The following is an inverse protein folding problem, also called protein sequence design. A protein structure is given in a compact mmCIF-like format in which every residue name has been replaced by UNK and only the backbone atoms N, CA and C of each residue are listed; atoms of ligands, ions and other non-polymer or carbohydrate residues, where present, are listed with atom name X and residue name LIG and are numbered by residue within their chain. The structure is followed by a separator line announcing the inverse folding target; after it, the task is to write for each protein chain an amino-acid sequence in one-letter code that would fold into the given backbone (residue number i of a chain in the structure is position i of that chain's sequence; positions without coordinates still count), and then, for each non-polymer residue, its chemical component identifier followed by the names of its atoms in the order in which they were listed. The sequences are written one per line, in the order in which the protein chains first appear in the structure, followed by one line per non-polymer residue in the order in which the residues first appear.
data_IF_541284898209
#
_entry.id   IF_541284898209
#
_cell.length_a   1.000
_cell.length_b   1.000
_cell.length_c   1.000
_cell.angle_alpha   90.00
_cell.angle_beta   90.00
_cell.angle_gamma   90.00
#
_symmetry.space_group_name_H-M   'P 1'
#
loop_
_entity.id
_entity.type
_entity.pdbx_description
1 polymer ?
#
# COMPACT_ATOMS: atom_id res chain seq x y z
N UNK A 1 -2.75 -6.07 -9.74
CA UNK A 1 -2.02 -6.41 -8.51
C UNK A 1 -1.18 -4.98 -7.93
N UNK A 2 -1.68 -5.39 -6.65
CA UNK A 2 -0.92 -4.31 -5.61
C UNK A 2 0.41 -4.49 -5.09
N UNK A 3 1.14 -3.83 -5.35
CA UNK A 3 2.13 -3.88 -4.76
C UNK A 3 3.57 -5.67 -5.72
N UNK A 4 4.58 -5.33 -5.39
CA UNK A 4 5.20 -6.80 -6.04
C UNK A 4 6.30 -7.55 -4.74
N UNK A 5 5.84 -6.99 -3.59
CA UNK A 5 6.94 -7.51 -2.35
C UNK A 5 8.53 -7.37 -2.73
N UNK A 6 8.91 -7.87 -1.84
CA UNK A 6 10.64 -7.98 -1.55
C UNK A 6 11.02 -9.27 -2.70
N UNK A 7 10.71 -9.86 -3.19
CA UNK A 7 11.25 -10.72 -3.82
C UNK A 7 10.20 -11.32 -4.64
N UNK A 8 10.82 -11.60 -5.74
CA UNK A 8 10.10 -11.78 -6.99
C UNK A 8 9.82 -13.35 -7.72
N UNK A 9 10.49 -14.28 -6.64
CA UNK A 9 10.70 -15.68 -6.40
C UNK A 9 9.85 -15.92 -6.18
N UNK A 10 9.45 -15.07 -4.16
CA UNK A 10 8.11 -15.36 -3.74
C UNK A 10 6.92 -15.10 -4.10
N UNK A 11 7.26 -13.99 -5.19
CA UNK A 11 5.35 -13.50 -5.72
C UNK A 11 5.59 -14.25 -6.95
N UNK A 12 6.52 -14.96 -7.61
CA UNK A 12 5.77 -16.36 -8.40
C UNK A 12 5.45 -17.65 -7.86
N UNK A 13 6.34 -17.77 -7.12
CA UNK A 13 6.31 -19.08 -6.38
C UNK A 13 4.39 -19.29 -5.67
N UNK A 14 4.04 -18.08 -5.43
CA UNK A 14 2.50 -18.04 -4.77
C UNK A 14 1.54 -17.71 -6.05
N UNK A 15 2.05 -16.83 -6.41
CA UNK A 15 1.16 -16.79 -8.24
C UNK A 15 0.83 -18.53 -8.51
N UNK A 16 1.97 -18.76 -8.45
CA UNK A 16 2.04 -20.62 -9.41
C UNK A 16 0.94 -21.05 -8.11
N UNK A 17 1.53 -21.19 -7.10
CA UNK A 17 0.43 -21.86 -6.24
C UNK A 17 -1.13 -21.76 -6.15
N UNK A 18 -1.16 -20.57 -6.59
CA UNK A 18 -2.92 -20.04 -6.53
C UNK A 18 -3.49 -20.13 -8.28
N UNK A 19 -2.50 -20.88 -8.59
CA UNK A 19 -2.92 -20.80 -10.19
C UNK A 19 -3.23 -19.29 -10.94
N UNK A 20 -2.28 -18.58 -10.63
CA UNK A 20 -2.53 -17.32 -11.27
C UNK A 20 -1.61 -17.42 -12.33
N UNK A 21 -1.38 -16.44 -13.31
CA UNK A 21 -0.60 -16.26 -14.11
C UNK A 21 0.22 -15.41 -14.27
N UNK A 22 1.41 -14.49 -14.14
CA UNK A 22 1.86 -13.32 -14.42
C UNK A 22 1.04 -12.25 -15.67
N UNK A 23 0.98 -13.26 -16.68
CA UNK A 23 0.23 -12.53 -17.92
C UNK A 23 -1.26 -12.74 -17.29
N UNK A 24 -2.08 -12.96 -16.60
CA UNK A 24 -3.35 -12.78 -16.23
C UNK A 24 -3.58 -11.09 -15.41
N UNK A 25 -2.33 -10.80 -15.14
CA UNK A 25 -2.46 -9.07 -14.36
C UNK A 25 -2.71 -7.91 -15.54
N UNK A 26 -3.74 -7.33 -15.40
CA UNK A 26 -3.98 -6.22 -16.77
C UNK A 26 -3.01 -5.28 -15.75
N UNK A 27 -3.21 -4.81 -14.76
CA UNK A 27 -2.11 -3.72 -14.45
C UNK A 27 -1.86 -3.63 -13.09
N UNK A 28 -0.49 -3.36 -12.87
CA UNK A 28 -0.06 -2.94 -11.77
C UNK A 28 0.12 -1.94 -10.75
N UNK A 29 -0.93 -1.14 -9.53
CA UNK A 29 -0.27 -0.17 -8.50
C UNK A 29 0.37 -0.73 -7.39
N UNK A 30 1.09 0.57 -7.33
CA UNK A 30 2.56 0.88 -6.37
C UNK A 30 2.40 1.68 -5.60
N UNK A 31 2.21 1.13 -4.18
CA UNK A 31 1.62 2.25 -3.13
C UNK A 31 2.95 3.20 -2.84
N UNK A 32 3.95 2.82 -2.65
CA UNK A 32 4.82 3.66 -2.54
C UNK A 32 6.34 2.89 -2.55
N UNK A 33 7.34 3.89 -2.75
CA UNK A 33 8.88 3.24 -3.39
C UNK A 33 9.73 2.72 -2.56
N UNK A 34 8.72 1.89 -1.40
CA UNK A 34 10.20 0.82 -0.66
C UNK A 34 10.39 -0.42 -1.54
N UNK A 35 11.29 -0.99 -0.78
CA UNK A 35 11.84 -1.75 -1.09
C UNK A 35 10.89 -3.34 -0.99
N UNK A 36 10.51 -3.23 0.16
CA UNK A 36 9.12 -4.51 0.35
C UNK A 36 8.17 -4.17 -0.39
N UNK A 37 8.06 -3.00 -1.24
CA UNK A 37 6.74 -3.37 -1.94
C UNK A 37 7.01 -3.69 -3.11
N UNK A 38 8.45 -3.08 -3.69
CA UNK A 38 8.33 -2.97 -5.21
C UNK A 38 9.90 -4.07 -5.92
N UNK A 39 10.51 -5.11 -4.84
CA UNK A 39 11.59 -5.90 -5.13
C UNK A 39 10.85 -7.46 -5.79
N UNK A 40 9.63 -7.26 -5.67
CA UNK A 40 9.69 -8.05 -6.94
C UNK A 40 8.97 -7.79 -8.65
N UNK A 41 9.55 -6.52 -8.70
CA UNK A 41 8.83 -6.23 -9.89
C UNK A 41 9.91 -6.82 -11.27
N UNK A 42 10.97 -6.51 -11.50
CA UNK A 42 12.14 -6.95 -12.27
C UNK A 42 11.60 -8.47 -12.89
N UNK A 43 11.52 -9.43 -11.55
CA UNK A 43 11.20 -10.67 -12.24
C UNK A 43 9.59 -11.05 -12.70
N UNK A 44 8.92 -10.66 -11.84
CA UNK A 44 6.98 -9.91 -12.31
C UNK A 44 7.32 -9.68 -13.82
N UNK A 45 7.55 -8.58 -14.71
CA UNK A 45 8.34 -8.06 -15.53
C UNK A 45 8.24 -8.88 -16.55
N UNK A 46 9.49 -9.71 -15.69
CA UNK A 46 10.69 -10.91 -16.94
C UNK A 46 9.13 -12.51 -17.41
N UNK A 47 9.00 -12.49 -16.22
CA UNK A 47 7.89 -13.44 -16.21
C UNK A 47 6.89 -13.15 -16.98
N UNK A 48 6.32 -11.99 -17.70
CA UNK A 48 5.47 -11.97 -18.62
C UNK A 48 5.91 -11.73 -20.02
N UNK A 49 5.26 -11.86 -20.75
CA UNK A 49 4.92 -11.84 -22.22
C UNK A 49 4.89 -10.10 -22.99
N UNK A 50 4.03 -9.73 -22.33
CA UNK A 50 3.21 -8.63 -22.92
C UNK A 50 3.70 -7.42 -21.72
N UNK A 51 3.96 -6.27 -22.01
CA UNK A 51 4.35 -4.80 -21.85
C UNK A 51 2.93 -4.45 -20.51
N UNK A 52 3.14 -3.94 -20.11
CA UNK A 52 1.75 -3.67 -18.65
C UNK A 52 2.24 -2.10 -18.01
N UNK A 53 0.75 -1.96 -17.82
CA UNK A 53 1.03 -0.23 -16.95
C UNK A 53 0.90 -0.16 -15.73
N UNK A 54 2.62 0.33 -15.26
CA UNK A 54 2.51 0.60 -13.83
C UNK A 54 1.54 1.91 -13.19
N UNK A 55 0.85 1.91 -12.56
CA UNK A 55 0.09 3.30 -11.83
C UNK A 55 1.21 3.30 -10.56
N UNK A 56 1.53 4.85 -10.56
CA UNK A 56 2.38 4.92 -9.30
C UNK A 56 2.54 6.74 -8.99
N UNK A 57 3.13 6.77 -7.63
CA UNK A 57 3.82 8.49 -7.86
C UNK A 57 4.62 8.88 -8.28
N UNK A 58 5.09 9.88 -8.76
CA UNK A 58 6.05 10.00 -9.49
C UNK A 58 7.47 10.07 -8.09
N UNK A 59 6.99 10.14 -7.32
CA UNK A 59 8.22 10.24 -6.26
C UNK A 59 8.44 8.82 -5.60
N UNK A 60 7.99 7.68 -6.53
CA UNK A 60 8.47 6.46 -6.23
C UNK A 60 9.97 5.90 -6.56
N UNK A 61 10.21 6.63 -7.23
CA UNK A 61 12.19 6.22 -7.81
C UNK A 61 12.99 7.46 -6.69
N UNK A 62 12.15 8.18 -5.97
CA UNK A 62 13.13 8.78 -4.39
C UNK A 62 14.17 8.15 -4.15
N UNK A 63 15.97 8.31 -3.96
CA UNK A 63 16.77 7.42 -3.27
C UNK A 63 16.20 7.84 -1.90
N UNK A 64 15.53 6.76 -1.18
CA UNK A 64 15.10 6.46 0.15
C UNK A 64 16.43 5.57 1.07
N UNK A 65 16.57 6.04 2.14
CA UNK A 65 17.47 5.13 3.28
C UNK A 65 16.90 5.45 4.43
N UNK A 66 17.30 4.29 5.35
CA UNK A 66 17.05 4.13 6.65
C UNK A 66 18.78 4.28 7.51
N UNK A 67 18.48 5.08 8.00
CA UNK A 67 19.82 5.25 9.07
C UNK A 67 19.43 4.30 10.20
N UNK A 68 18.60 3.51 10.85
CA UNK A 68 18.96 3.00 12.39
C UNK A 68 18.48 1.39 12.19
N UNK A 69 18.89 0.02 12.08
CA UNK A 69 20.23 0.47 12.96
C UNK A 69 21.50 0.61 12.36
N UNK A 70 21.29 0.63 11.38
CA UNK A 70 23.06 1.11 10.13
C UNK A 70 22.29 1.50 8.99
N UNK A 71 22.69 2.22 8.19
CA UNK A 71 22.52 2.88 7.18
C UNK A 71 22.22 1.77 5.52
N UNK A 72 21.23 1.87 5.41
CA UNK A 72 20.64 1.19 4.44
C UNK A 72 19.71 1.63 3.14
N UNK A 73 19.75 1.25 2.28
CA UNK A 73 18.87 1.47 0.76
C UNK A 73 17.71 1.17 1.44
N UNK A 74 16.49 1.94 1.43
CA UNK A 74 15.14 1.27 1.50
C UNK A 74 13.95 1.87 0.11
N UNK A 75 14.58 2.82 -0.61
CA UNK A 75 14.12 2.66 -1.79
C UNK A 75 14.16 1.46 -2.86
N UNK A 76 13.38 1.75 -3.96
CA UNK A 76 13.18 0.73 -5.29
C UNK A 76 14.61 0.80 -5.39
N UNK A 77 14.98 -0.59 -5.45
CA UNK A 77 16.39 -1.56 -6.14
C UNK A 77 16.50 -1.11 -7.78
N UNK A 78 15.43 -0.67 -8.27
CA UNK A 78 15.45 -0.43 -9.78
C UNK A 78 15.07 1.26 -10.37
N UNK A 79 16.27 1.39 -11.63
CA UNK A 79 15.75 2.64 -12.47
C UNK A 79 14.40 2.24 -13.17
N UNK A 80 14.08 3.68 -13.23
CA UNK A 80 12.21 3.83 -14.00
C UNK A 80 13.31 3.05 -15.47
N UNK A 81 14.00 3.32 -16.22
CA UNK A 81 14.12 2.97 -17.39
C UNK A 81 14.69 1.59 -17.42
N UNK A 82 15.12 0.87 -16.62
CA UNK A 82 15.40 -0.71 -16.32
C UNK A 82 13.96 -1.52 -16.35
N UNK A 83 13.06 -0.72 -15.40
CA UNK A 83 11.71 -1.92 -15.76
C UNK A 83 10.73 -1.27 -16.73
N UNK A 84 11.23 -0.33 -17.17
CA UNK A 84 10.73 0.21 -18.95
C UNK A 84 10.97 -0.58 -20.12
N UNK A 85 12.67 -1.14 -19.81
CA UNK A 85 12.80 -2.31 -20.80
C UNK A 85 12.34 -3.55 -20.41
N UNK A 86 12.17 -3.86 -19.55
CA UNK A 86 11.17 -4.94 -18.91
C UNK A 86 10.05 -4.87 -19.26
N UNK A 87 9.30 -3.87 -20.00
CA UNK A 87 7.76 -3.80 -20.37
C UNK A 87 6.88 -2.99 -19.39
N UNK A 88 7.42 -2.56 -18.11
CA UNK A 88 6.30 -1.49 -17.63
C UNK A 88 6.38 -0.38 -18.20
N UNK A 89 4.77 0.16 -18.28
CA UNK A 89 4.76 1.34 -18.85
C UNK A 89 4.14 2.58 -17.65
N UNK A 90 4.64 3.14 -16.81
CA UNK A 90 4.45 3.77 -15.94
C UNK A 90 3.55 5.24 -16.49
N UNK A 91 2.04 5.25 -15.16
CA UNK A 91 1.66 6.21 -15.35
C UNK A 91 1.69 6.73 -13.67
N UNK A 92 2.83 7.72 -13.46
CA UNK A 92 2.84 8.62 -12.97
C UNK A 92 1.97 9.69 -12.33
N UNK A 93 1.33 9.76 -11.41
CA UNK A 93 0.95 10.82 -11.21
C UNK A 93 0.76 11.24 -9.23
N UNK A 94 0.43 12.53 -9.57
CA UNK A 94 0.43 12.72 -7.84
C UNK A 94 -1.21 12.55 -7.66
N UNK A 95 -1.81 13.23 -8.38
CA UNK A 95 -3.73 13.07 -8.26
C UNK A 95 -4.38 12.04 -8.33
N UNK A 96 -5.43 11.58 -7.74
CA UNK A 96 -6.45 10.50 -8.20
C UNK A 96 -6.46 9.86 -9.86
N UNK A 97 -6.30 8.68 -9.85
CA UNK A 97 -6.51 8.23 -11.75
C UNK A 97 -7.45 7.50 -11.20
N UNK A 98 -8.59 7.34 -11.95
CA UNK A 98 -9.46 5.91 -12.48
C UNK A 98 -8.40 4.84 -13.60
N UNK A 99 -7.94 3.64 -12.57
CA UNK A 99 -7.77 2.47 -13.79
C UNK A 99 -8.55 1.80 -14.09
N UNK A 100 -9.63 1.47 -13.45
CA UNK A 100 -10.74 0.89 -14.26
C UNK A 100 -12.14 1.25 -13.67
N UNK A 101 -13.26 0.95 -14.27
CA UNK A 101 -14.35 1.14 -13.85
C UNK A 101 -14.44 0.76 -12.49
N UNK A 102 -14.74 1.66 -11.30
CA UNK A 102 -14.77 1.57 -9.64
C UNK A 102 -13.59 1.64 -9.00
N UNK A 103 -12.35 1.53 -10.24
CA UNK A 103 -11.05 1.16 -9.26
C UNK A 103 -10.29 2.70 -9.39
N UNK A 104 -9.60 2.57 -8.51
CA UNK A 104 -9.30 4.50 -8.37
C UNK A 104 -7.63 4.66 -7.86
N UNK A 105 -6.45 5.30 -8.19
CA UNK A 105 -5.51 5.74 -7.22
C UNK A 105 -6.35 6.75 -6.07
N UNK A 106 -5.78 6.53 -5.08
CA UNK A 106 -6.06 8.11 -3.94
C UNK A 106 -5.33 9.03 -4.34
N UNK A 107 -4.39 8.98 -5.05
CA UNK A 107 -3.13 10.41 -5.11
C UNK A 107 -2.78 10.71 -3.99
N UNK A 108 -2.25 11.43 -3.34
CA UNK A 108 -1.29 12.03 -2.79
C UNK A 108 -2.18 12.36 -1.10
N UNK A 109 -2.11 11.59 -0.14
CA UNK A 109 -2.96 11.87 0.94
C UNK A 109 -2.99 13.29 2.01
N UNK A 110 -3.82 13.62 2.00
CA UNK A 110 -3.76 14.90 3.03
C UNK A 110 -3.28 13.87 4.29
N UNK A 111 -2.48 14.96 4.98
CA UNK A 111 -2.42 14.72 6.57
C UNK A 111 -2.56 15.74 7.58
N UNK A 112 -3.88 15.46 7.90
CA UNK A 112 -4.43 16.03 9.07
C UNK A 112 -4.52 15.64 10.82
N UNK A 113 -3.88 14.40 10.57
CA UNK A 113 -3.27 13.96 11.95
C UNK A 113 -2.16 12.86 11.63
N UNK A 114 -1.57 12.36 12.59
CA UNK A 114 -0.89 11.77 12.68
C UNK A 114 -0.41 10.76 11.53
N UNK A 115 1.12 10.72 11.16
CA UNK A 115 1.66 9.89 10.51
C UNK A 115 2.58 9.03 10.94
N UNK A 116 2.92 8.06 10.06
CA UNK A 116 3.85 6.88 10.32
C UNK A 116 5.40 6.84 9.48
N UNK A 117 5.62 8.36 8.97
CA UNK A 117 6.50 8.16 7.78
C UNK A 117 8.15 7.63 8.47
N UNK A 118 8.67 7.26 7.39
CA UNK A 118 9.95 6.35 7.48
C UNK A 118 10.81 6.76 6.73
N UNK A 119 12.60 6.91 7.26
CA UNK A 119 13.42 6.62 6.34
C UNK A 119 13.48 8.51 6.05
N UNK A 120 14.79 8.50 5.25
CA UNK A 120 14.86 9.96 4.76
C UNK A 120 15.36 9.55 3.27
N UNK A 121 14.90 10.54 2.42
CA UNK A 121 15.55 10.88 0.76
C UNK A 121 16.81 11.60 0.95
N UNK A 122 17.94 11.55 -0.16
CA UNK A 122 18.55 12.08 -0.49
C UNK A 122 18.80 12.79 -1.83
N UNK A 123 18.50 14.60 -0.66
CA UNK A 123 18.71 15.70 -1.64
C UNK A 123 20.11 16.38 -2.18
N UNK A 124 20.75 16.04 -3.27
CA UNK A 124 22.24 16.19 -3.66
C UNK A 124 23.10 15.39 -2.28
N UNK A 125 23.59 16.35 -1.29
CA UNK A 125 24.65 16.17 -0.34
C UNK A 125 23.41 16.17 1.12
N UNK A 126 22.22 16.58 1.18
CA UNK A 126 21.59 16.53 2.52
C UNK A 126 20.92 15.48 2.29
N UNK A 127 20.34 14.83 3.55
CA UNK A 127 19.62 14.08 4.10
C UNK A 127 18.23 14.29 4.89
N UNK A 128 17.42 14.59 4.11
CA UNK A 128 16.27 15.00 4.75
C UNK A 128 15.11 14.35 5.04
N UNK A 129 14.19 14.02 6.11
CA UNK A 129 13.48 13.16 6.39
C UNK A 129 12.27 12.89 5.53
N UNK A 130 12.24 11.59 5.27
CA UNK A 130 11.31 11.26 4.12
C UNK A 130 9.57 11.73 4.30
N UNK A 131 9.19 12.58 3.25
CA UNK A 131 7.64 12.98 3.48
C UNK A 131 6.82 11.92 3.39
N UNK A 132 7.13 10.99 2.33
CA UNK A 132 6.69 9.99 1.73
C UNK A 132 5.00 9.89 1.35
N UNK A 133 5.01 11.19 0.24
CA UNK A 133 4.25 11.69 -0.68
C UNK A 133 3.82 10.51 -1.28
N UNK A 134 4.51 9.97 -2.12
CA UNK A 134 3.98 8.71 -2.82
C UNK A 134 3.05 7.55 -2.21
N UNK A 135 3.18 7.84 -0.78
CA UNK A 135 2.25 6.69 -0.32
C UNK A 135 0.56 6.66 -0.55
N UNK A 136 0.21 6.01 -1.28
CA UNK A 136 -1.19 6.26 -2.06
C UNK A 136 -1.95 4.77 -1.69
N UNK A 137 -3.46 4.99 -1.77
CA UNK A 137 -4.12 3.66 -1.54
C UNK A 137 -4.79 3.52 -2.95
N UNK A 138 -5.17 2.64 -2.97
CA UNK A 138 -6.03 1.96 -3.99
C UNK A 138 -7.56 1.81 -3.35
N UNK A 139 -8.54 2.36 -3.87
CA UNK A 139 -9.59 3.02 -3.72
C UNK A 139 -10.75 1.82 -5.08
N UNK A 140 -11.21 0.65 -4.45
CA UNK A 140 -12.48 -0.04 -5.10
C UNK A 140 -14.04 -0.09 -4.45
N UNK A 141 -14.54 0.67 -5.47
CA UNK A 141 -16.14 1.14 -5.68
C UNK A 141 -16.99 -0.43 -4.95
N UNK A 142 -17.78 -0.75 -4.07
CA UNK A 142 -18.58 -1.62 -4.01
C UNK A 142 -19.65 -1.33 -3.42
N UNK A 143 -20.78 -1.19 -4.34
CA UNK A 143 -22.57 -1.23 -3.74
C UNK A 143 -22.47 0.14 -3.23
N UNK A 144 -22.51 1.30 -3.78
CA UNK A 144 -22.55 2.50 -3.01
C UNK A 144 -21.82 3.19 -1.44
N UNK A 145 -20.89 1.52 -1.47
CA UNK A 145 -19.54 2.24 -0.56
C UNK A 145 -18.20 1.46 -1.60
N UNK A 146 -17.19 1.43 -0.60
CA UNK A 146 -15.61 1.12 -1.25
C UNK A 146 -15.23 0.68 -0.72
N UNK A 147 -14.37 -0.12 -0.71
CA UNK A 147 -13.16 -1.23 -0.01
C UNK A 147 -11.84 -0.12 -0.32
N UNK A 148 -10.72 0.32 0.72
CA UNK A 148 -9.06 0.71 0.99
C UNK A 148 -8.47 -0.11 0.73
N UNK A 149 -7.46 -0.19 0.01
CA UNK A 149 -6.01 -1.19 0.28
C UNK A 149 -4.91 -0.17 -0.07
N UNK A 150 -4.42 -0.45 1.00
CA UNK A 150 -3.13 0.75 1.29
C UNK A 150 -1.88 -0.55 1.98
N UNK A 151 -0.78 -0.34 1.11
CA UNK A 151 0.55 -0.70 1.30
C UNK A 151 1.24 -0.83 3.15
N UNK A 152 1.73 -0.30 3.37
CA UNK A 152 2.02 0.05 4.70
C UNK A 152 1.19 1.13 5.64
N UNK A 153 1.08 2.35 4.71
CA UNK A 153 -0.25 3.30 5.10
C UNK A 153 0.92 4.27 5.86
N UNK A 154 1.88 4.87 5.34
CA UNK A 154 3.08 5.77 6.55
C UNK A 154 2.06 7.06 6.26
N UNK A 155 1.37 7.44 5.52
CA UNK A 155 0.33 8.60 5.51
C UNK A 155 -0.53 8.66 7.32
N UNK A 156 -0.10 7.37 8.11
CA UNK A 156 -1.14 7.36 8.91
C UNK A 156 -2.89 6.64 8.85
N UNK A 157 -3.17 5.55 9.03
CA UNK A 157 -3.99 5.33 8.46
C UNK A 157 -5.78 5.78 9.34
N UNK A 158 -5.30 6.76 9.81
CA UNK A 158 -6.72 7.93 9.90
C UNK A 158 -6.95 9.10 8.71
N UNK A 159 -5.44 9.48 8.32
CA UNK A 159 -6.00 10.09 7.13
C UNK A 159 -5.94 9.38 5.75
N UNK A 160 -5.34 8.35 5.43
CA UNK A 160 -5.82 7.22 4.63
C UNK A 160 -7.49 7.42 4.32
N UNK A 161 -8.13 7.29 5.79
CA UNK A 161 -9.45 6.64 5.66
C UNK A 161 -10.30 8.26 5.36
N UNK A 162 -10.02 9.31 6.06
CA UNK A 162 -10.59 10.57 5.64
C UNK A 162 -10.53 11.12 4.66
N UNK A 163 -9.32 10.59 3.74
CA UNK A 163 -8.91 11.43 2.30
C UNK A 163 -9.87 10.30 1.26
N UNK A 164 -10.01 8.96 1.70
CA UNK A 164 -10.53 7.90 1.19
C UNK A 164 -12.13 8.69 0.71
N UNK A 165 -12.75 8.95 2.09
CA UNK A 165 -14.03 8.91 2.76
C UNK A 165 -14.40 10.48 2.08
N UNK A 166 -13.43 11.23 1.94
CA UNK A 166 -13.77 12.61 1.01
C UNK A 166 -13.35 12.52 -0.45
N UNK A 167 -12.68 11.99 -0.57
CA UNK A 167 -12.37 11.65 -2.60
C UNK A 167 -13.80 10.87 -3.03
N UNK A 168 -13.99 9.71 -2.30
CA UNK A 168 -15.22 9.19 -2.93
C UNK A 168 -16.70 9.55 -2.90
N UNK A 169 -16.67 10.32 -1.96
CA UNK A 169 -17.93 10.35 -1.05
C UNK A 169 -18.87 9.42 -0.75
N UNK A 170 -18.21 8.24 -0.39
CA UNK A 170 -18.38 6.97 0.21
C UNK A 170 -18.11 6.56 1.20
N UNK A 171 -19.24 5.83 2.23
CA UNK A 171 -18.59 4.84 3.32
C UNK A 171 -17.31 3.97 3.18
N UNK A 172 -16.62 3.51 3.99
CA UNK A 172 -15.82 2.45 3.57
C UNK A 172 -16.54 1.36 4.38
N UNK A 173 -16.23 0.18 3.43
CA UNK A 173 -16.80 -1.36 3.80
C UNK A 173 -15.65 -1.64 4.76
N UNK A 174 -14.40 -2.02 3.65
CA UNK A 174 -13.25 -2.58 4.15
C UNK A 174 -11.52 -1.95 3.78
N UNK A 175 -11.50 -2.51 5.01
CA UNK A 175 -10.11 -1.30 4.75
C UNK A 175 -9.28 -2.62 5.24
N UNK A 176 -7.59 -2.73 3.84
CA UNK A 176 -7.08 -3.95 3.60
C UNK A 176 -5.71 -3.30 3.62
N UNK A 177 -4.95 -4.20 4.23
CA UNK A 177 -3.83 -3.77 4.34
C UNK A 177 -2.41 -3.73 5.64
N UNK A 178 -1.60 -2.88 5.40
CA UNK A 178 -0.49 -2.34 6.50
C UNK A 178 -1.12 -1.13 6.95
N UNK A 179 -0.98 -1.41 7.99
CA UNK A 179 -1.59 0.26 9.07
C UNK A 179 -0.16 0.83 9.53
N UNK A 180 1.06 0.44 9.60
CA UNK A 180 2.19 0.80 9.94
C UNK A 180 2.49 1.10 11.86
N UNK A 181 1.29 0.16 12.54
CA UNK A 181 1.43 0.31 13.40
C UNK A 181 2.13 -0.33 14.77
N UNK A 182 3.10 -1.31 13.83
CA UNK A 182 4.62 -1.79 14.52
C UNK A 182 5.46 -0.93 15.59
N UNK A 183 5.56 -1.24 16.63
CA UNK A 183 6.38 -0.50 17.89
C UNK A 183 5.70 1.27 17.78
N UNK A 184 4.27 1.55 17.76
CA UNK A 184 3.43 2.37 17.87
C UNK A 184 3.46 2.53 19.50
N UNK A 185 3.29 4.07 19.67
CA UNK A 185 3.05 4.46 21.02
C UNK A 185 1.21 4.12 21.41
N UNK A 186 1.15 3.62 22.50
CA UNK A 186 -0.34 3.50 23.06
C UNK A 186 -1.40 4.66 22.67
N UNK A 187 -0.93 5.53 22.89
CA UNK A 187 -2.02 6.50 22.49
C UNK A 187 -2.94 6.49 20.65
N UNK A 188 -1.35 6.08 20.12
CA UNK A 188 -2.17 5.90 18.45
C UNK A 188 -2.60 4.69 17.99
N UNK A 189 -2.05 3.98 18.87
CA UNK A 189 -3.18 2.75 18.62
C UNK A 189 -4.69 2.98 19.34
N UNK A 190 -4.80 3.60 20.19
CA UNK A 190 -5.81 4.16 20.94
C UNK A 190 -7.01 4.73 20.01
N UNK A 191 -6.25 6.04 19.62
CA UNK A 191 -6.90 6.91 18.50
C UNK A 191 -7.03 6.22 17.23
N UNK A 192 -6.22 5.76 16.79
CA UNK A 192 -6.27 4.54 15.28
C UNK A 192 -7.61 3.99 15.19
N UNK A 193 -7.81 3.00 16.70
CA UNK A 193 -9.17 2.33 16.92
C UNK A 193 -10.24 3.76 16.91
N UNK A 194 -9.85 4.47 18.11
CA UNK A 194 -11.17 5.34 18.34
C UNK A 194 -11.73 5.91 16.87
N UNK A 195 -11.04 6.07 16.16
CA UNK A 195 -11.39 7.07 15.05
C UNK A 195 -11.82 6.01 13.70
N UNK A 196 -11.00 5.32 13.28
CA UNK A 196 -12.14 3.86 12.57
C UNK A 196 -13.36 3.39 13.07
N UNK A 197 -13.46 3.47 14.53
CA UNK A 197 -14.84 3.07 14.85
C UNK A 197 -15.76 4.56 14.85
N UNK A 198 -15.25 5.45 15.06
CA UNK A 198 -16.30 6.72 14.52
C UNK A 198 -16.52 7.18 13.07
N UNK A 199 -15.49 6.61 12.02
CA UNK A 199 -15.59 6.98 10.80
C UNK A 199 -16.15 5.85 10.20
N UNK A 200 -16.51 4.51 10.62
CA UNK A 200 -17.65 3.82 10.70
C UNK A 200 -17.14 2.90 9.25
N UNK A 201 -15.70 2.35 9.69
CA UNK A 201 -15.42 1.13 8.82
C UNK A 201 -15.77 -0.24 9.10
N UNK A 202 -16.33 -0.56 8.57
CA UNK A 202 -16.94 -2.09 8.65
C UNK A 202 -16.12 -3.51 8.92
N UNK A 203 -15.04 -3.32 7.69
CA UNK A 203 -14.32 -4.73 8.02
C UNK A 203 -13.21 -3.83 7.83
N UNK A 204 -12.13 -4.95 8.65
CA UNK A 204 -10.96 -5.09 8.71
C UNK A 204 -9.69 -6.03 8.49
N UNK A 205 -8.75 -5.66 7.72
CA UNK A 205 -8.43 -6.55 7.19
C UNK A 205 -6.20 -6.45 7.46
N UNK A 206 -6.12 -6.05 8.38
CA UNK A 206 -4.89 -5.74 8.73
C UNK A 206 -4.03 -7.08 8.40
N UNK A 207 -2.85 -6.46 7.72
CA UNK A 207 -1.54 -7.26 7.78
C UNK A 207 -0.51 -6.48 7.60
N UNK A 208 0.68 -7.49 6.92
CA UNK A 208 2.19 -6.56 6.93
C UNK A 208 2.77 -5.84 8.21
N UNK A 209 3.46 -4.43 8.02
CA UNK A 209 3.21 -3.52 8.92
C UNK A 209 2.43 -3.26 10.35
N UNK A 210 1.13 -3.72 10.38
CA UNK A 210 0.70 -3.54 11.42
C UNK A 210 1.36 -4.32 12.55
N UNK A 211 1.98 -5.01 12.50
CA UNK A 211 2.12 -6.14 13.72
C UNK A 211 1.58 -7.21 14.61
N UNK A 212 1.69 -7.75 15.50
CA UNK A 212 1.48 -8.43 16.32
C UNK A 212 0.03 -7.77 17.40
N UNK A 213 1.03 -6.97 17.95
CA UNK A 213 -0.13 -6.46 19.14
C UNK A 213 -0.95 -5.24 18.80
N UNK A 214 -0.65 -4.56 17.02
CA UNK A 214 -2.00 -3.65 16.77
C UNK A 214 -2.73 -4.90 16.22
N UNK A 215 -2.46 -5.95 15.41
CA UNK A 215 -3.31 -6.64 14.66
C UNK A 215 -4.69 -7.33 16.25
N UNK A 216 -3.96 -7.96 17.33
CA UNK A 216 -4.41 -8.15 18.77
C UNK A 216 -5.65 -7.09 19.37
N UNK A 217 -4.80 -5.57 19.15
CA UNK A 217 -5.92 -4.58 19.66
C UNK A 217 -6.82 -4.05 18.77
N UNK A 218 -7.21 -4.24 17.47
CA UNK A 218 -8.00 -4.39 16.52
C UNK A 218 -9.31 -5.25 16.67
N UNK A 219 -8.45 -6.93 16.71
CA UNK A 219 -9.67 -8.06 17.08
C UNK A 219 -10.22 -8.06 18.80
N UNK A 220 -9.62 -7.45 19.52
CA UNK A 220 -9.97 -7.05 21.29
C UNK A 220 -11.28 -5.50 20.63
N UNK A 221 -11.03 -4.71 20.06
CA UNK A 221 -11.70 -3.98 20.01
C UNK A 221 -12.97 -3.77 19.12
N UNK A 222 -13.08 -4.82 18.05
CA UNK A 222 -13.70 -4.69 16.80
C UNK A 222 -14.45 -6.09 16.69
N UNK A 223 -13.97 -7.79 17.23
CA UNK A 223 -14.60 -8.59 17.29
C UNK A 223 -14.43 -9.20 15.58
N UNK A 224 -15.18 -10.15 15.34
CA UNK A 224 -15.66 -10.45 13.99
C UNK A 224 -15.08 -9.85 12.96
N UNK A 225 -15.14 -8.28 12.87
CA UNK A 225 -14.69 -7.66 12.14
C UNK A 225 -13.41 -7.52 11.79
N UNK A 226 -12.73 -8.31 12.34
CA UNK A 226 -11.23 -8.01 11.98
C UNK A 226 -10.73 -9.37 12.06
N UNK A 227 -10.14 -9.05 10.24
CA UNK A 227 -9.92 -10.77 9.83
C UNK A 227 -8.22 -10.42 9.11
N UNK A 228 -7.32 -11.24 10.32
CA UNK A 228 -5.79 -10.70 9.66
C UNK A 228 -5.38 -11.52 8.49
N UNK A 229 -4.47 -10.47 7.49
CA UNK A 229 -4.29 -10.94 6.53
C UNK A 229 -2.89 -11.91 6.61
N UNK A 230 -2.93 -13.20 5.32
CA UNK A 230 -1.81 -13.88 5.59
C UNK A 230 -1.94 -14.47 3.67
N UNK A 231 -0.43 -15.16 3.71
CA UNK A 231 -0.23 -15.52 2.03
C UNK A 231 -1.48 -16.79 2.06
N UNK A 232 -1.84 -16.53 0.16
CA UNK A 232 -3.05 -17.29 0.30
C UNK A 232 -4.44 -17.15 0.86
N UNK A 233 -4.78 -16.32 1.40
CA UNK A 233 -6.22 -15.53 1.90
C UNK A 233 -6.81 -15.08 0.83
N UNK A 234 -7.57 -15.69 0.99
CA UNK A 234 -8.82 -15.38 -0.29
C UNK A 234 -9.95 -14.07 0.52
N UNK A 235 -10.03 -12.90 0.29
CA UNK A 235 -11.26 -12.16 0.60
C UNK A 235 -12.31 -11.95 -0.31
N UNK A 236 -13.66 -12.54 -0.06
CA UNK A 236 -14.98 -12.31 -0.63
C UNK A 236 -15.71 -10.61 -0.25
N UNK A 237 -15.79 -9.74 -1.15
CA UNK A 237 -16.72 -8.95 -0.67
C UNK A 237 -18.08 -8.98 -1.54
N UNK A 238 -19.26 -9.41 -0.64
CA UNK A 238 -20.18 -10.05 -1.42
C UNK A 238 -21.52 -8.86 -1.10
N UNK A 239 -22.07 -8.06 -1.94
CA UNK A 239 -23.02 -7.05 -1.79
C UNK A 239 -24.32 -7.99 -1.99
#
# INVERSE_FOLDING_TARGET
MVDAGTDGTILLHNMEALNISPNEIDAVFITHGHYDHTGGLEKFLTARKDSIVVYAHPDIFLRRVALKPKRRKIGIPFSQEHLEKLGANFILKEKPVKIFDGVYTSGEIERTTWDRSVGHVVDGRKLIKDPLKDDMSLLVELGGKMVVITGCGHSGILNIVRHSIKLMNKPIFALVGGFHLTGAKRNILEDAIKGISALGVEKLYPGHCTGFDGICSFMSAFGSKVEPLYVGKEVKFVH
#
